data_IF_249424916102
#
_entry.id   IF_249424916102
#
_cell.length_a   1.000
_cell.length_b   1.000
_cell.length_c   1.000
_cell.angle_alpha   90.00
_cell.angle_beta   90.00
_cell.angle_gamma   90.00
#
_symmetry.space_group_name_H-M   'P 1'
#
loop_
_entity.id
_entity.type
_entity.pdbx_description
1 polymer ?
#
# COMPACT_ATOMS: atom_id res chain seq x y z
N UNK A 1 26.32 2.66 -28.38
CA UNK A 1 25.35 1.63 -27.62
C UNK A 1 24.61 2.07 -26.15
N UNK A 2 24.96 3.31 -25.80
CA UNK A 2 24.60 4.04 -24.31
C UNK A 2 23.22 4.70 -24.14
N UNK A 3 22.77 5.02 -25.35
CA UNK A 3 21.21 5.87 -25.37
C UNK A 3 19.90 5.29 -25.16
N UNK A 4 19.87 3.63 -25.76
CA UNK A 4 18.88 3.04 -25.33
C UNK A 4 18.20 2.77 -24.21
N UNK A 5 19.73 2.59 -23.31
CA UNK A 5 19.24 2.40 -21.75
C UNK A 5 18.75 3.24 -20.82
N UNK A 6 18.82 4.98 -21.50
CA UNK A 6 18.22 6.17 -20.96
C UNK A 6 16.76 6.23 -20.88
N UNK A 7 16.62 5.70 -22.45
CA UNK A 7 14.96 6.07 -22.55
C UNK A 7 13.91 4.63 -21.47
N UNK A 8 14.32 3.91 -21.96
CA UNK A 8 13.49 2.82 -21.00
C UNK A 8 13.39 3.22 -19.58
N UNK A 9 14.45 3.58 -19.00
CA UNK A 9 14.49 4.35 -17.66
C UNK A 9 13.71 5.28 -17.55
N UNK A 10 13.64 6.24 -18.33
CA UNK A 10 12.65 7.52 -18.29
C UNK A 10 11.35 7.18 -18.72
N UNK A 11 10.86 6.04 -19.75
CA UNK A 11 9.96 5.98 -19.51
C UNK A 11 8.83 5.15 -18.68
N UNK A 12 10.05 4.27 -18.16
CA UNK A 12 9.46 3.39 -16.75
C UNK A 12 9.24 4.49 -15.77
N UNK A 13 9.45 5.59 -15.24
CA UNK A 13 9.39 6.09 -14.51
C UNK A 13 7.68 7.06 -14.43
N UNK A 14 7.79 7.67 -16.05
CA UNK A 14 7.21 8.16 -16.26
C UNK A 14 5.50 7.46 -16.17
N UNK A 15 5.47 6.34 -16.10
CA UNK A 15 4.16 5.37 -16.09
C UNK A 15 4.50 5.10 -14.62
N UNK A 16 5.33 5.39 -13.82
CA UNK A 16 4.90 4.52 -12.57
C UNK A 16 4.64 5.90 -12.05
N UNK A 17 5.06 7.40 -12.48
CA UNK A 17 4.04 8.25 -11.34
C UNK A 17 3.16 8.76 -11.94
N UNK A 18 2.42 8.39 -13.63
CA UNK A 18 1.05 8.05 -13.95
C UNK A 18 0.34 7.40 -13.32
N UNK A 19 0.66 6.05 -13.34
CA UNK A 19 -0.22 5.35 -12.70
C UNK A 19 -0.40 5.77 -11.04
N UNK A 20 0.65 5.84 -10.22
CA UNK A 20 0.40 6.59 -9.34
C UNK A 20 -0.76 7.62 -8.83
N UNK A 21 -0.52 8.22 -9.77
CA UNK A 21 -1.49 10.00 -9.94
C UNK A 21 -2.93 9.54 -10.14
N UNK A 22 -3.13 8.43 -11.43
CA UNK A 22 -4.10 8.25 -11.37
C UNK A 22 -4.97 7.18 -10.60
N UNK A 23 -4.15 6.37 -9.76
CA UNK A 23 -4.67 5.35 -8.59
C UNK A 23 -4.89 6.08 -7.46
N UNK A 24 -4.72 7.47 -7.65
CA UNK A 24 -4.30 8.21 -6.02
C UNK A 24 -3.20 6.94 -4.86
N UNK A 25 -2.74 6.72 -5.13
CA UNK A 25 -1.40 5.80 -4.59
C UNK A 25 -0.77 6.75 -3.32
N UNK A 26 -0.74 8.34 -4.02
CA UNK A 26 0.12 9.18 -2.93
C UNK A 26 -1.46 9.24 -1.96
N UNK A 27 -2.54 8.73 -1.73
CA UNK A 27 -3.30 8.80 -0.30
C UNK A 27 -2.62 7.76 0.39
N UNK A 28 -1.75 7.04 -0.06
CA UNK A 28 -0.90 6.14 1.35
C UNK A 28 -0.04 6.68 1.44
N UNK A 29 0.05 7.06 2.83
CA UNK A 29 0.89 7.39 3.96
C UNK A 29 1.12 6.53 5.03
N UNK A 30 2.38 6.91 5.42
CA UNK A 30 2.54 6.43 6.71
C UNK A 30 1.83 6.75 8.25
N UNK A 31 0.91 7.82 7.85
CA UNK A 31 -0.28 8.18 8.80
C UNK A 31 -2.10 7.47 8.48
N UNK A 32 -1.49 6.72 6.94
CA UNK A 32 -2.90 6.53 6.57
C UNK A 32 -2.47 4.90 6.13
N UNK A 33 -2.17 4.43 6.78
CA UNK A 33 -1.68 2.88 6.21
C UNK A 33 -2.89 2.10 5.42
N UNK A 34 -2.56 0.97 4.57
CA UNK A 34 -3.48 0.39 3.78
C UNK A 34 -4.90 -0.42 4.88
N UNK A 35 -6.40 0.29 3.94
CA UNK A 35 -7.45 -0.11 5.13
C UNK A 35 -8.14 0.23 4.29
N UNK A 36 -9.42 -0.01 4.81
CA UNK A 36 -10.90 -0.37 4.20
C UNK A 36 -10.84 1.25 3.89
N UNK A 37 -11.18 2.43 5.00
CA UNK A 37 -10.97 3.85 4.82
C UNK A 37 -10.47 4.28 3.37
N UNK A 38 -9.21 3.94 3.35
CA UNK A 38 -8.19 4.83 2.38
C UNK A 38 -8.92 3.92 0.85
N UNK A 39 -9.00 2.05 1.19
CA UNK A 39 -9.82 1.63 -0.09
C UNK A 39 -11.06 2.29 -0.87
N UNK A 40 -11.90 2.87 0.56
CA UNK A 40 -12.77 3.29 -0.12
C UNK A 40 -12.54 5.40 -0.50
N UNK A 41 -12.11 5.80 0.17
CA UNK A 41 -11.68 7.37 -0.18
C UNK A 41 -11.13 6.73 -1.83
N UNK A 42 -9.88 5.75 -1.96
CA UNK A 42 -9.48 5.99 -3.66
C UNK A 42 -10.49 5.50 -4.21
N UNK A 43 -11.49 4.38 -3.98
CA UNK A 43 -13.00 4.08 -5.08
C UNK A 43 -13.51 5.18 -5.07
N UNK A 44 -13.54 6.27 -4.49
CA UNK A 44 -14.56 7.39 -4.95
C UNK A 44 -13.41 8.18 -5.55
N UNK A 45 -12.45 8.49 -5.46
CA UNK A 45 -11.48 9.10 -6.09
C UNK A 45 -11.22 9.15 -7.60
N UNK A 46 -11.05 7.64 -7.99
CA UNK A 46 -10.77 7.19 -8.97
C UNK A 46 -12.38 6.95 -9.66
N UNK A 47 -13.27 6.76 -9.20
CA UNK A 47 -14.61 7.22 -10.32
C UNK A 47 -15.18 8.64 -10.43
N UNK A 48 -14.61 9.29 -9.19
CA UNK A 48 -14.97 10.80 -9.87
C UNK A 48 -13.86 11.32 -10.66
N UNK A 49 -12.71 10.84 -11.21
CA UNK A 49 -11.72 10.88 -12.40
C UNK A 49 -12.58 10.68 -13.54
N UNK A 50 -12.64 9.02 -13.63
CA UNK A 50 -13.30 8.49 -14.40
C UNK A 50 -14.59 9.23 -14.67
N UNK A 51 -15.87 9.69 -13.73
CA UNK A 51 -16.86 10.74 -14.23
C UNK A 51 -16.37 11.75 -14.90
N UNK A 52 -15.81 12.47 -14.17
CA UNK A 52 -15.32 13.73 -14.99
C UNK A 52 -14.56 13.95 -16.17
N UNK A 53 -14.06 12.69 -16.64
CA UNK A 53 -13.25 12.36 -18.00
C UNK A 53 -14.25 12.38 -18.60
N UNK A 54 -15.55 11.50 -18.14
CA UNK A 54 -16.16 11.03 -19.36
C UNK A 54 -17.36 12.06 -19.89
N UNK A 55 -17.60 13.24 -18.68
CA UNK A 55 -18.20 14.03 -18.87
C UNK A 55 -16.99 14.99 -20.15
N UNK A 56 -16.29 15.39 -19.40
CA UNK A 56 -15.42 16.35 -20.46
C UNK A 56 -15.18 15.66 -22.05
N UNK A 57 -15.52 14.59 -22.06
CA UNK A 57 -15.27 14.20 -23.59
C UNK A 57 -16.20 14.09 -24.63
N UNK A 58 -17.89 13.80 -23.45
CA UNK A 58 -18.80 13.89 -23.69
C UNK A 58 -19.18 15.23 -23.97
N UNK A 59 -18.93 16.34 -23.81
CA UNK A 59 -19.10 18.00 -23.88
C UNK A 59 -18.08 18.47 -25.02
N UNK A 60 -16.78 17.54 -25.57
CA UNK A 60 -16.34 17.85 -25.80
C UNK A 60 -16.59 16.91 -27.53
N UNK A 61 -16.93 15.88 -27.98
CA UNK A 61 -17.46 15.23 -29.05
C UNK A 61 -18.84 15.76 -29.71
N UNK A 62 -19.85 15.91 -28.68
CA UNK A 62 -21.11 15.87 -28.85
C UNK A 62 -21.53 17.45 -29.47
N UNK A 63 -21.86 17.89 -30.49
CA UNK A 63 -22.15 18.70 -31.15
C UNK A 63 -23.23 19.70 -31.04
N UNK A 64 -24.46 19.17 -30.21
CA UNK A 64 -25.55 19.41 -30.06
C UNK A 64 -25.29 19.89 -28.54
N UNK A 65 -24.33 19.52 -27.90
CA UNK A 65 -24.22 20.03 -26.27
C UNK A 65 -23.52 21.68 -26.48
N UNK A 66 -22.97 22.36 -27.86
CA UNK A 66 -21.85 23.40 -28.02
C UNK A 66 -23.13 24.37 -27.56
N UNK A 67 -23.34 24.99 -26.28
CA UNK A 67 -24.30 26.45 -25.66
C UNK A 67 -22.86 26.73 -24.75
N UNK A 68 -23.40 27.60 -23.52
CA UNK A 68 -22.53 28.28 -22.26
C UNK A 68 -22.80 26.89 -21.75
N UNK A 69 -21.72 26.51 -20.48
CA UNK A 69 -21.93 26.16 -19.62
C UNK A 69 -23.19 26.13 -18.80
N UNK A 70 -24.45 25.88 -18.18
CA UNK A 70 -25.19 25.97 -17.81
C UNK A 70 -25.10 25.01 -16.30
N UNK A 71 -25.53 25.51 -15.51
CA UNK A 71 -25.54 24.22 -14.22
C UNK A 71 -26.61 23.60 -13.93
N UNK A 72 -27.91 23.69 -14.87
CA UNK A 72 -29.22 22.96 -15.02
C UNK A 72 -28.27 21.59 -15.99
N UNK A 73 -27.97 21.95 -16.93
CA UNK A 73 -27.20 21.16 -18.14
C UNK A 73 -26.10 20.57 -17.20
N UNK A 74 -25.30 21.07 -16.62
CA UNK A 74 -24.23 20.16 -16.22
C UNK A 74 -24.82 19.21 -15.13
N UNK A 75 -25.87 19.89 -14.28
CA UNK A 75 -27.22 18.54 -13.14
C UNK A 75 -27.59 17.63 -13.94
N UNK A 76 -27.96 17.67 -14.82
CA UNK A 76 -28.82 17.05 -15.92
C UNK A 76 -27.60 15.71 -16.45
N UNK A 77 -26.80 16.33 -16.87
CA UNK A 77 -25.39 15.34 -17.40
C UNK A 77 -25.20 14.51 -16.04
N UNK A 78 -25.04 15.43 -14.70
CA UNK A 78 -24.35 14.10 -13.64
C UNK A 78 -25.57 13.16 -13.69
N UNK A 79 -26.86 13.82 -13.27
CA UNK A 79 -28.36 12.44 -13.28
C UNK A 79 -27.83 11.76 -14.10
N UNK A 80 -27.84 11.75 -15.15
CA UNK A 80 -27.52 10.46 -16.52
C UNK A 80 -26.76 9.80 -16.39
N UNK A 81 -25.58 10.51 -15.72
CA UNK A 81 -23.86 9.43 -15.42
C UNK A 81 -24.35 9.01 -14.13
N UNK A 82 -25.18 9.19 -13.08
CA UNK A 82 -24.65 8.73 -11.69
C UNK A 82 -25.10 7.56 -11.60
N UNK A 83 -25.56 6.41 -12.24
CA UNK A 83 -25.43 4.89 -12.55
C UNK A 83 -24.53 4.67 -12.77
N UNK A 84 -23.71 4.87 -14.07
CA UNK A 84 -22.61 4.89 -14.05
C UNK A 84 -21.64 5.78 -13.31
N UNK A 85 -21.37 6.18 -12.66
CA UNK A 85 -20.39 6.78 -11.65
C UNK A 85 -20.87 5.29 -10.31
N UNK A 86 -22.11 5.44 -9.61
CA UNK A 86 -22.05 4.02 -8.67
C UNK A 86 -21.12 2.87 -9.63
N UNK A 87 -21.56 1.99 -10.63
CA UNK A 87 -21.28 1.26 -11.06
C UNK A 87 -19.40 1.55 -11.02
N UNK A 88 -19.04 2.58 -11.79
CA UNK A 88 -17.34 2.46 -11.48
C UNK A 88 -17.07 2.50 -10.40
N UNK A 89 -17.28 2.86 -9.20
CA UNK A 89 -17.28 3.52 -7.71
C UNK A 89 -17.25 1.87 -7.09
N UNK A 90 -18.51 1.11 -7.51
CA UNK A 90 -18.52 -0.27 -7.06
C UNK A 90 -17.54 -1.38 -7.42
N UNK A 91 -17.40 -1.00 -8.88
CA UNK A 91 -16.17 -1.87 -9.22
C UNK A 91 -14.49 -1.93 -9.00
N UNK A 92 -14.39 -0.21 -9.11
CA UNK A 92 -12.73 0.30 -8.28
C UNK A 92 -12.74 -0.32 -6.82
N UNK A 93 -13.48 -0.44 -6.03
CA UNK A 93 -14.25 -0.85 -4.53
C UNK A 93 -13.90 -1.96 -4.54
N UNK A 94 -14.27 -3.08 -5.23
CA UNK A 94 -14.42 -4.22 -5.19
C UNK A 94 -12.83 -5.03 -5.40
N UNK A 95 -12.34 -4.63 -6.36
CA UNK A 95 -11.16 -4.48 -7.21
C UNK A 95 -9.50 -4.01 -6.12
N UNK A 96 -9.99 -2.98 -5.44
CA UNK A 96 -9.05 -2.24 -4.69
C UNK A 96 -9.36 -3.05 -3.16
N UNK A 97 -10.16 -3.05 -2.65
CA UNK A 97 -10.60 -4.31 -1.81
C UNK A 97 -10.26 -5.80 -1.81
N UNK A 98 -10.35 -6.20 -2.95
CA UNK A 98 -9.62 -7.91 -3.23
C UNK A 98 -8.35 -7.73 -2.58
N UNK A 99 -7.77 -6.40 -3.50
CA UNK A 99 -6.06 -6.29 -3.46
C UNK A 99 -5.87 -6.53 -2.05
N UNK A 100 -6.22 -5.48 -1.28
CA UNK A 100 -6.14 -5.22 0.34
C UNK A 100 -6.33 -6.64 0.92
N UNK A 101 -7.28 -7.24 0.81
CA UNK A 101 -7.50 -8.62 1.52
C UNK A 101 -6.33 -9.66 1.27
N UNK A 102 -5.89 -9.62 -0.23
CA UNK A 102 -5.21 -10.47 -0.51
C UNK A 102 -3.84 -10.15 0.15
N UNK A 103 -3.14 -8.86 0.22
CA UNK A 103 -1.99 -8.46 1.08
C UNK A 103 -2.37 -8.57 2.47
N UNK A 104 -3.66 -8.36 3.09
CA UNK A 104 -3.53 -8.73 4.06
C UNK A 104 -3.71 -10.39 4.84
N UNK A 105 -4.31 -10.91 3.82
CA UNK A 105 -4.06 -12.58 4.12
C UNK A 105 -2.86 -13.13 4.08
N UNK A 106 -1.98 -12.19 2.82
CA UNK A 106 -0.77 -12.64 2.92
C UNK A 106 0.45 -12.74 3.93
N UNK A 107 0.01 -11.19 4.63
CA UNK A 107 1.37 -10.81 6.01
C UNK A 107 1.00 -11.85 6.80
N UNK A 108 -0.65 -11.84 7.26
CA UNK A 108 -0.85 -12.81 8.10
C UNK A 108 -0.91 -13.87 8.72
N UNK A 109 -0.66 -14.62 6.69
CA UNK A 109 -0.12 -15.84 7.15
C UNK A 109 1.13 -16.25 6.67
N UNK A 110 1.93 -15.23 6.18
CA UNK A 110 3.65 -15.61 6.57
C UNK A 110 3.83 -15.08 7.88
N UNK A 111 3.25 -14.52 9.35
CA UNK A 111 3.52 -14.21 10.56
C UNK A 111 2.93 -15.41 11.13
N UNK A 112 2.25 -16.18 10.63
CA UNK A 112 1.81 -17.71 11.24
C UNK A 112 2.94 -17.93 11.11
N UNK A 113 3.45 -18.50 10.31
CA UNK A 113 4.90 -19.25 9.83
C UNK A 113 5.85 -18.98 10.88
N UNK A 114 5.89 -18.04 10.50
CA UNK A 114 7.13 -17.15 11.22
C UNK A 114 7.18 -17.64 12.57
N UNK A 115 5.82 -17.61 13.15
CA UNK A 115 5.71 -17.83 14.60
C UNK A 115 5.57 -19.63 14.95
N UNK A 116 5.14 -20.13 14.31
CA UNK A 116 5.41 -21.66 14.06
C UNK A 116 7.10 -22.27 14.22
N UNK A 117 7.49 -21.38 13.19
CA UNK A 117 9.14 -21.56 13.15
C UNK A 117 9.84 -21.41 14.53
N UNK A 118 9.33 -20.48 15.05
CA UNK A 118 9.50 -19.62 16.34
C UNK A 118 9.53 -20.70 17.53
N UNK A 119 8.36 -21.34 17.64
CA UNK A 119 7.86 -22.13 18.57
C UNK A 119 8.86 -23.51 18.42
N UNK A 120 8.92 -23.68 17.33
CA UNK A 120 9.76 -25.40 16.53
C UNK A 120 11.49 -25.05 17.19
N UNK A 121 11.72 -23.80 16.90
CA UNK A 121 13.16 -23.64 17.36
C UNK A 121 13.20 -23.39 18.78
N UNK A 122 12.33 -23.04 19.52
CA UNK A 122 12.42 -23.04 20.97
C UNK A 122 12.27 -24.56 21.62
N UNK A 123 11.70 -25.04 21.27
CA UNK A 123 11.30 -27.10 21.98
C UNK A 123 12.30 -27.91 20.70
N UNK A 124 13.17 -27.19 19.91
CA UNK A 124 14.75 -28.22 19.52
C UNK A 124 15.61 -28.17 20.51
N UNK A 125 16.00 -29.24 20.74
CA UNK A 125 17.25 -29.41 21.88
C UNK A 125 18.45 -29.26 21.47
N UNK A 126 19.15 -28.66 20.22
CA UNK A 126 20.08 -28.96 19.60
C UNK A 126 20.74 -28.28 18.80
N UNK A 127 22.22 -28.26 18.39
CA UNK A 127 23.69 -27.48 18.49
C UNK A 127 23.46 -26.48 17.39
N UNK A 128 22.56 -26.31 16.76
CA UNK A 128 22.68 -25.39 15.60
C UNK A 128 21.66 -24.37 15.39
N UNK A 129 21.10 -23.92 16.90
CA UNK A 129 20.26 -23.09 16.71
C UNK A 129 20.96 -21.26 16.22
N UNK A 130 22.11 -21.19 16.10
CA UNK A 130 22.76 -20.04 15.48
C UNK A 130 22.15 -19.55 14.33
N UNK A 131 22.38 -20.88 13.25
CA UNK A 131 22.30 -20.66 11.96
C UNK A 131 20.49 -20.51 11.86
N UNK A 132 20.01 -21.15 12.84
CA UNK A 132 18.50 -21.58 12.50
C UNK A 132 18.04 -19.68 13.49
N UNK A 133 18.61 -19.66 14.02
CA UNK A 133 18.09 -17.99 14.75
C UNK A 133 18.01 -17.31 13.48
N UNK A 134 19.44 -17.10 12.88
CA UNK A 134 19.50 -16.44 11.76
C UNK A 134 18.36 -15.93 10.63
N UNK A 135 18.12 -17.41 10.61
CA UNK A 135 17.36 -17.38 9.15
C UNK A 135 15.69 -17.03 9.52
N UNK A 136 15.68 -17.09 11.19
CA UNK A 136 14.32 -16.55 11.37
C UNK A 136 14.45 -15.11 11.61
N UNK A 137 15.26 -14.66 11.57
CA UNK A 137 15.63 -13.34 11.86
C UNK A 137 15.51 -12.61 10.31
N UNK A 138 16.12 -13.38 9.17
CA UNK A 138 16.08 -12.61 7.91
C UNK A 138 14.50 -13.01 7.83
N UNK A 139 13.37 -13.96 7.77
CA UNK A 139 12.25 -13.93 7.61
C UNK A 139 11.16 -12.74 8.28
N UNK A 140 11.79 -12.28 9.67
CA UNK A 140 11.22 -11.59 10.37
C UNK A 140 11.51 -9.94 9.69
N UNK A 141 12.78 -10.14 9.33
CA UNK A 141 13.36 -8.78 8.03
C UNK A 141 12.54 -8.70 6.88
N UNK A 142 12.23 -9.68 6.36
CA UNK A 142 11.25 -9.73 4.97
C UNK A 142 10.04 -9.63 5.30
N UNK A 143 9.57 -9.72 6.13
CA UNK A 143 7.61 -9.27 6.82
C UNK A 143 8.35 -8.20 6.97
N UNK A 144 8.97 -7.27 7.43
CA UNK A 144 9.02 -5.85 7.82
C UNK A 144 9.04 -4.97 6.37
N UNK A 145 10.31 -5.93 5.47
CA UNK A 145 10.21 -5.26 3.84
C UNK A 145 9.26 -4.79 3.33
N UNK A 146 7.97 -6.42 3.17
CA UNK A 146 7.36 -6.93 2.66
C UNK A 146 5.34 -5.63 3.42
N UNK A 147 5.63 -5.56 4.50
CA UNK A 147 4.39 -4.90 4.93
C UNK A 147 4.62 -3.36 4.60
N UNK A 148 6.11 -2.89 4.80
CA UNK A 148 6.09 -1.45 4.23
C UNK A 148 5.60 -1.35 2.48
N UNK A 149 6.48 -2.29 2.00
CA UNK A 149 6.16 -2.15 0.54
C UNK A 149 4.62 -2.19 0.35
N UNK A 150 3.93 -2.59 1.24
CA UNK A 150 1.83 -3.23 1.08
C UNK A 150 1.43 -1.65 1.83
N UNK A 151 1.90 -0.87 2.22
CA UNK A 151 2.14 0.21 2.81
C UNK A 151 1.26 -0.22 4.51
N UNK A 152 1.37 -1.41 4.59
CA UNK A 152 0.36 -2.07 5.95
C UNK A 152 1.67 -1.74 7.34
N UNK A 153 2.46 -1.48 7.30
CA UNK A 153 3.69 -1.23 8.28
C UNK A 153 2.92 -0.40 9.82
N UNK A 154 2.66 0.95 9.34
CA UNK A 154 2.06 1.43 10.21
C UNK A 154 0.44 1.35 10.78
N UNK A 155 -0.04 -0.32 10.75
CA UNK A 155 -1.66 -0.40 10.69
C UNK A 155 -1.34 -0.55 12.58
N UNK A 156 -2.04 -0.29 13.46
CA UNK A 156 -1.83 -0.75 14.46
C UNK A 156 -1.71 -2.15 14.91
N UNK A 157 -2.62 -3.18 14.46
CA UNK A 157 -1.98 -4.51 14.99
C UNK A 157 -0.79 -4.77 13.94
N UNK A 158 -0.12 -4.60 12.85
CA UNK A 158 1.19 -4.95 11.96
C UNK A 158 2.27 -3.86 13.07
N UNK A 159 1.83 -2.76 13.13
CA UNK A 159 3.53 -1.62 13.88
C UNK A 159 3.57 -2.45 14.92
N UNK A 160 2.58 -3.14 16.07
CA UNK A 160 2.85 -3.94 17.27
C UNK A 160 3.96 -5.23 16.83
N UNK A 161 3.87 -5.69 15.81
CA UNK A 161 4.63 -7.04 15.72
C UNK A 161 6.09 -6.48 15.18
N UNK A 162 6.37 -5.58 14.41
CA UNK A 162 7.76 -4.37 13.61
C UNK A 162 7.89 -3.98 14.69
N UNK A 163 7.56 -3.06 15.78
CA UNK A 163 8.08 -3.03 16.70
C UNK A 163 9.02 -3.84 17.67
N UNK A 164 8.13 -4.65 18.27
CA UNK A 164 9.01 -5.83 18.47
C UNK A 164 10.05 -6.06 18.50
N UNK A 165 9.46 -7.04 16.70
CA UNK A 165 10.72 -7.57 15.93
C UNK A 165 11.77 -6.72 15.64
N UNK A 166 11.87 -5.22 15.62
CA UNK A 166 12.82 -4.22 15.29
C UNK A 166 14.15 -3.88 16.45
N UNK A 167 13.21 -4.54 17.87
CA UNK A 167 14.34 -4.34 18.83
C UNK A 167 15.73 -5.68 18.63
N UNK A 168 15.10 -6.80 17.92
CA UNK A 168 16.05 -7.56 18.13
C UNK A 168 16.94 -6.96 16.88
N UNK A 169 18.28 -7.24 17.10
CA UNK A 169 19.25 -6.55 16.47
C UNK A 169 19.85 -7.59 15.17
N UNK A 170 19.29 -9.08 15.61
CA UNK A 170 19.81 -10.32 14.19
C UNK A 170 18.61 -9.92 12.82
N UNK A 171 17.63 -8.97 13.55
CA UNK A 171 16.41 -9.17 12.42
C UNK A 171 16.66 -7.47 12.20
N UNK A 172 17.55 -6.41 12.41
CA UNK A 172 17.82 -5.22 12.15
C UNK A 172 18.79 -5.65 11.41
N UNK A 173 19.78 -5.90 11.39
CA UNK A 173 21.22 -6.71 11.02
C UNK A 173 20.48 -7.13 9.72
N UNK A 174 19.84 -8.54 9.66
CA UNK A 174 19.42 -8.85 8.17
C UNK A 174 18.29 -7.81 7.11
N UNK A 175 17.47 -7.02 8.10
CA UNK A 175 16.76 -5.91 7.11
C UNK A 175 18.03 -5.25 6.05
N UNK A 176 18.73 -4.84 7.32
CA UNK A 176 19.58 -4.03 6.47
C UNK A 176 20.59 -4.63 5.32
N UNK A 177 21.19 -5.54 5.32
CA UNK A 177 21.91 -6.82 5.05
C UNK A 177 21.24 -7.08 3.27
N UNK A 178 20.30 -6.71 3.03
CA UNK A 178 19.45 -7.31 1.21
C UNK A 178 18.86 -5.84 1.06
N UNK A 179 18.44 -5.23 1.52
CA UNK A 179 17.31 -4.08 1.24
C UNK A 179 18.29 -3.02 0.42
N UNK A 180 17.85 -2.57 -0.64
CA UNK A 180 17.94 -1.29 -1.27
C UNK A 180 18.24 0.27 -0.66
N UNK A 181 19.02 0.59 -0.08
CA UNK A 181 18.96 1.68 0.46
C UNK A 181 18.74 0.97 2.01
N UNK A 182 18.98 0.36 2.22
CA UNK A 182 18.39 -0.84 3.48
C UNK A 182 18.71 0.77 4.90
N UNK A 183 19.62 0.89 5.03
CA UNK A 183 19.97 1.79 6.44
C UNK A 183 18.70 2.61 6.17
N UNK A 184 18.70 3.97 5.28
CA UNK A 184 17.61 4.84 5.19
C UNK A 184 16.81 4.15 5.52
N UNK A 185 16.65 2.79 4.91
CA UNK A 185 14.40 2.62 4.80
C UNK A 185 14.20 2.22 6.17
N UNK A 186 15.94 1.03 7.06
CA UNK A 186 14.97 0.78 8.25
C UNK A 186 15.15 2.15 8.91
N UNK A 187 15.67 2.95 9.01
CA UNK A 187 15.69 4.13 10.11
C UNK A 187 14.55 4.71 10.00
N UNK A 188 14.04 4.94 8.51
CA UNK A 188 12.52 5.54 8.33
C UNK A 188 11.34 4.58 8.74
N UNK A 189 11.11 3.39 8.73
CA UNK A 189 10.10 2.14 9.10
C UNK A 189 10.32 2.18 10.69
N UNK A 190 11.45 1.84 11.26
CA UNK A 190 11.75 2.17 12.49
C UNK A 190 11.15 3.56 13.03
N UNK A 191 11.36 5.06 12.51
CA UNK A 191 10.43 5.99 13.33
C UNK A 191 8.71 6.04 12.82
N UNK A 192 8.69 5.68 11.53
CA UNK A 192 7.09 5.80 11.50
C UNK A 192 6.42 4.76 12.03
N UNK A 193 6.80 3.10 12.51
CA UNK A 193 6.16 2.32 13.28
C UNK A 193 6.08 2.65 14.99
N UNK A 194 7.54 3.19 15.12
CA UNK A 194 7.53 4.25 16.58
C UNK A 194 6.28 5.04 17.02
N UNK A 195 5.73 5.80 15.79
CA UNK A 195 4.94 6.60 16.00
C UNK A 195 3.43 6.11 16.03
N UNK A 196 2.95 5.41 15.36
CA UNK A 196 1.81 4.28 14.95
C UNK A 196 1.87 3.20 16.38
N UNK A 197 2.68 2.81 16.77
CA UNK A 197 2.50 2.14 18.21
C UNK A 197 1.82 2.81 19.17
N UNK A 198 3.20 4.31 19.46
CA UNK A 198 2.46 4.76 20.71
C UNK A 198 1.32 5.56 20.40
N UNK A 199 0.50 6.01 18.74
CA UNK A 199 -0.55 6.67 18.60
C UNK A 199 -1.84 5.09 18.71
N UNK A 200 -1.20 4.03 18.43
CA UNK A 200 -2.87 2.95 18.86
C UNK A 200 -2.64 2.30 20.37
N UNK A 201 -1.33 2.59 21.05
CA UNK A 201 -1.14 2.23 22.31
C UNK A 201 -2.27 3.43 23.05
N UNK A 202 -2.26 4.62 22.86
CA UNK A 202 -3.18 5.93 23.61
C UNK A 202 -4.60 5.86 23.34
N UNK A 203 -4.95 5.08 21.94
CA UNK A 203 -6.05 4.84 21.69
C UNK A 203 -6.77 3.90 22.92
N UNK A 204 -5.82 2.87 23.64
CA UNK A 204 -6.29 2.20 23.98
C UNK A 204 -6.44 2.04 25.83
N UNK A 205 -5.95 3.24 26.31
CA UNK A 205 -5.77 3.84 27.80
C UNK A 205 -7.21 4.81 27.65
#
# INVERSE_FOLDING_TARGET
MTTRNSDHRRLRKAWHTFARCVSFEWLLTPTRPNGGDIVLARSIAVATLLCATSLLLRNAIDPDLKGPMSWAGLGRQFIETAPWFAAAAGAVYAALYARFSSQWSYLAALYNQIKQAEIELFCADSCNEGSAKKKLAQWKAGYIEDAQDLHLHTKGNIAGIIHFWGEDSDVADAFTSWAPGAEMRWQRVRAEVEAAFKAAADKYK
#
